data_IF_836797480813
#
_entry.id   IF_836797480813
#
_cell.length_a   1.000
_cell.length_b   1.000
_cell.length_c   1.000
_cell.angle_alpha   90.00
_cell.angle_beta   90.00
_cell.angle_gamma   90.00
#
_symmetry.space_group_name_H-M   'P 1'
#
loop_
_entity.id
_entity.type
_entity.pdbx_description
1 polymer ?
#
# COMPACT_ATOMS: atom_id res chain seq x y z
N UNK A 1 2.67 14.83 11.84
CA UNK A 1 2.91 14.01 12.64
C UNK A 1 1.88 13.37 12.95
N UNK A 2 1.67 11.72 12.67
CA UNK A 2 0.71 11.29 12.91
C UNK A 2 0.25 10.82 14.63
N UNK A 3 -0.72 10.17 14.68
CA UNK A 3 -0.78 10.10 16.50
C UNK A 3 -0.51 8.69 16.92
N UNK A 4 0.01 7.69 16.04
CA UNK A 4 0.33 6.46 16.21
C UNK A 4 2.00 6.50 15.72
N UNK A 5 2.49 5.84 16.62
CA UNK A 5 4.36 5.91 16.70
C UNK A 5 4.17 4.48 15.16
N UNK A 6 5.36 4.56 14.33
CA UNK A 6 5.46 4.31 13.52
C UNK A 6 6.65 2.94 14.37
N UNK A 7 6.64 1.42 13.54
CA UNK A 7 7.08 0.93 14.12
C UNK A 7 8.14 0.31 13.43
N UNK A 8 9.61 0.87 13.75
CA UNK A 8 10.68 0.04 12.97
C UNK A 8 11.13 -1.06 13.17
N UNK A 9 11.41 -1.95 11.99
CA UNK A 9 12.19 -3.51 12.04
C UNK A 9 12.90 -3.24 12.90
N UNK A 10 13.56 -2.90 14.13
CA UNK A 10 14.80 -3.60 14.64
C UNK A 10 13.35 -3.73 16.18
N UNK A 11 12.41 -3.13 15.78
CA UNK A 11 11.13 -3.24 17.02
C UNK A 11 10.45 -4.14 16.94
N UNK A 12 10.31 -5.39 16.17
CA UNK A 12 9.41 -6.37 15.15
C UNK A 12 10.30 -7.65 15.23
N UNK A 13 9.71 -8.42 15.55
CA UNK A 13 10.26 -10.05 15.24
C UNK A 13 9.44 -10.93 14.06
N UNK A 14 8.10 -10.03 14.57
CA UNK A 14 7.19 -11.05 14.08
C UNK A 14 7.34 -11.17 12.29
N UNK A 15 6.68 -12.24 11.79
CA UNK A 15 7.60 -12.96 11.02
C UNK A 15 6.16 -12.08 9.35
N UNK A 16 4.85 -11.56 9.94
CA UNK A 16 4.23 -11.02 8.78
C UNK A 16 4.66 -9.47 8.77
N UNK A 17 5.09 -8.56 9.58
CA UNK A 17 5.28 -7.84 9.61
C UNK A 17 6.87 -7.46 8.60
N UNK A 18 7.56 -8.12 9.24
CA UNK A 18 9.26 -8.61 8.50
C UNK A 18 9.03 -8.41 7.03
N UNK A 19 7.93 -9.78 6.73
CA UNK A 19 7.66 -9.89 5.21
C UNK A 19 7.13 -8.70 4.63
N UNK A 20 6.00 -8.08 5.21
CA UNK A 20 5.45 -6.90 4.30
C UNK A 20 6.52 -6.07 4.03
N UNK A 21 7.52 -5.58 5.48
CA UNK A 21 8.50 -4.89 4.87
C UNK A 21 10.07 -4.52 3.88
N UNK A 22 9.90 -6.38 3.61
CA UNK A 22 10.95 -6.83 2.90
C UNK A 22 9.86 -6.39 1.44
N UNK A 23 8.65 -6.80 1.14
CA UNK A 23 8.11 -6.88 -0.02
C UNK A 23 7.70 -5.63 -0.37
N UNK A 24 7.69 -4.25 0.76
CA UNK A 24 7.15 -2.81 0.46
C UNK A 24 8.36 -2.08 0.29
N UNK A 25 8.81 -2.19 1.18
CA UNK A 25 10.41 -1.58 1.26
C UNK A 25 11.55 -1.44 0.91
N UNK A 26 11.44 -2.78 0.50
CA UNK A 26 13.23 -3.89 0.13
C UNK A 26 13.65 -4.72 1.48
N UNK A 27 14.18 -5.55 1.05
CA UNK A 27 14.54 -6.21 1.90
C UNK A 27 15.67 -6.07 2.34
N UNK A 28 15.54 -6.02 3.82
CA UNK A 28 16.68 -5.75 4.69
C UNK A 28 16.46 -4.09 5.62
N UNK A 29 15.85 -3.20 4.94
CA UNK A 29 15.26 -2.21 5.00
C UNK A 29 14.50 -1.85 5.92
N UNK A 30 14.50 -0.44 6.90
CA UNK A 30 14.02 -0.68 8.17
C UNK A 30 12.84 1.00 7.67
N UNK A 31 11.68 0.68 7.18
CA UNK A 31 11.19 1.61 6.97
C UNK A 31 10.79 3.13 7.88
N UNK A 32 11.43 2.85 8.81
CA UNK A 32 11.48 4.14 9.96
C UNK A 32 12.17 5.11 9.99
N UNK A 33 13.46 4.29 9.97
CA UNK A 33 15.36 4.99 10.13
C UNK A 33 16.04 5.65 8.24
N UNK A 34 15.37 4.46 7.87
CA UNK A 34 15.65 4.52 6.33
C UNK A 34 15.13 5.83 5.15
N UNK A 35 14.03 5.99 5.58
CA UNK A 35 13.14 7.11 5.04
C UNK A 35 13.38 7.02 3.51
N UNK A 36 14.46 6.68 2.69
CA UNK A 36 14.56 7.06 1.71
C UNK A 36 13.43 7.06 0.58
N UNK A 37 12.63 6.14 0.59
CA UNK A 37 11.80 5.29 -0.36
C UNK A 37 10.55 4.80 0.18
N UNK A 38 9.62 5.79 -0.79
CA UNK A 38 7.92 5.00 -0.60
C UNK A 38 8.02 3.83 -0.60
N UNK A 39 6.56 2.51 -0.66
CA UNK A 39 6.76 1.66 -0.44
C UNK A 39 6.50 1.35 -2.30
N UNK A 40 6.77 0.65 -2.72
CA UNK A 40 7.13 -0.24 -4.19
C UNK A 40 5.27 0.39 -5.08
N UNK A 41 4.49 0.87 -3.98
CA UNK A 41 3.66 1.29 -4.70
C UNK A 41 3.40 2.52 -4.67
N UNK A 42 4.21 3.21 -4.18
CA UNK A 42 4.42 4.89 -4.29
C UNK A 42 3.85 5.73 -3.55
N UNK A 43 3.39 4.83 -2.36
CA UNK A 43 3.02 5.40 -0.30
C UNK A 43 4.57 5.76 0.08
N UNK A 44 3.93 6.55 1.11
CA UNK A 44 4.88 6.98 2.10
C UNK A 44 4.59 5.41 2.87
N UNK A 45 4.06 4.58 2.87
CA UNK A 45 3.74 3.54 3.89
C UNK A 45 4.03 3.67 5.34
N UNK A 46 3.40 5.00 5.65
CA UNK A 46 3.36 5.01 7.32
C UNK A 46 2.21 4.56 7.78
N UNK A 47 0.78 3.89 7.18
CA UNK A 47 0.17 3.42 7.86
C UNK A 47 0.65 1.84 8.07
N UNK A 48 1.34 1.46 6.94
CA UNK A 48 1.80 -0.05 7.09
C UNK A 48 2.85 -0.26 8.62
N UNK A 49 3.59 0.73 8.46
CA UNK A 49 4.30 0.82 9.87
C UNK A 49 3.50 0.84 10.90
N UNK A 50 2.35 2.11 10.65
CA UNK A 50 1.40 1.46 11.92
C UNK A 50 0.33 0.79 12.10
N UNK A 51 0.40 -0.10 11.49
CA UNK A 51 -0.53 -1.41 11.46
C UNK A 51 0.50 -2.23 11.99
N UNK A 52 2.34 -2.06 12.12
CA UNK A 52 2.61 -3.06 12.49
C UNK A 52 2.75 -3.00 14.32
N UNK A 53 2.19 -1.72 15.02
CA UNK A 53 1.30 -2.10 16.18
C UNK A 53 0.40 -2.77 16.74
N UNK A 54 0.06 -3.49 15.81
CA UNK A 54 -1.18 -5.02 15.50
C UNK A 54 -0.79 -5.84 14.67
N UNK A 55 0.21 -7.02 14.50
CA UNK A 55 0.61 -7.78 13.83
C UNK A 55 -0.69 -8.48 13.27
N UNK A 56 -1.42 -9.08 14.17
CA UNK A 56 -2.87 -9.27 13.34
C UNK A 56 -3.99 -8.70 12.82
N UNK A 57 -3.74 -7.00 13.41
CA UNK A 57 -4.39 -5.65 12.32
C UNK A 57 -3.89 -6.10 10.84
N UNK A 58 -2.25 -6.11 10.90
CA UNK A 58 -1.43 -6.57 9.74
C UNK A 58 -1.54 -7.40 8.87
N UNK A 59 -1.65 -8.75 9.41
CA UNK A 59 -2.16 -9.61 8.74
C UNK A 59 -3.35 -9.64 8.18
N UNK A 60 -4.64 -9.40 8.79
CA UNK A 60 -6.26 -9.13 8.02
C UNK A 60 -5.17 -8.10 7.06
N UNK A 61 -4.90 -6.88 6.69
CA UNK A 61 -4.72 -5.92 5.48
C UNK A 61 -4.20 -6.80 4.80
N UNK A 62 -2.77 -7.93 4.95
CA UNK A 62 -2.65 -8.27 4.09
C UNK A 62 -3.55 -9.29 2.83
N UNK A 63 -3.87 -10.27 4.52
CA UNK A 63 -5.32 -11.06 3.35
C UNK A 63 -5.74 -10.20 2.47
N UNK A 64 -6.79 -8.90 2.98
CA UNK A 64 -7.12 -7.98 1.92
C UNK A 64 -7.32 -7.66 0.71
N UNK A 65 -5.50 -7.43 0.65
CA UNK A 65 -4.86 -6.70 -0.31
C UNK A 65 -4.00 -8.14 -1.05
N UNK A 66 -3.79 -9.59 -0.88
CA UNK A 66 -3.90 -10.68 -1.39
C UNK A 66 -5.48 -10.89 -2.20
N UNK A 67 -6.19 -10.63 -1.60
CA UNK A 67 -7.59 -11.10 -2.31
C UNK A 67 -8.17 -10.39 -3.46
N UNK A 68 -7.80 -9.27 -3.12
CA UNK A 68 -8.04 -7.98 -3.60
C UNK A 68 -6.85 -7.76 -4.91
N UNK A 69 -5.79 -8.57 -5.17
CA UNK A 69 -4.86 -8.59 -6.10
C UNK A 69 -5.14 -9.75 -6.81
N UNK A 70 -5.74 -10.73 -6.22
CA UNK A 70 -5.85 -11.96 -7.12
C UNK A 70 -6.09 -12.14 -7.85
N UNK A 71 -5.98 -12.97 -8.94
CA UNK A 71 -5.59 -12.96 -10.60
C UNK A 71 -7.21 -13.51 -10.68
N UNK A 72 -7.65 -14.09 -10.10
CA UNK A 72 -9.14 -15.11 -9.88
C UNK A 72 -9.95 -13.81 -9.54
N UNK A 73 -10.08 -12.53 -9.87
CA UNK A 73 -11.12 -11.21 -9.71
C UNK A 73 -11.60 -11.28 -11.13
N UNK A 74 -12.95 -11.29 -11.33
CA UNK A 74 -14.10 -10.91 -12.20
C UNK A 74 -13.95 -9.68 -12.59
N UNK A 75 -13.96 -8.84 -11.91
CA UNK A 75 -13.26 -7.62 -12.44
C UNK A 75 -12.12 -7.11 -13.12
N UNK A 76 -12.14 -6.59 -14.44
CA UNK A 76 -10.65 -6.20 -14.55
C UNK A 76 -9.76 -4.92 -13.84
N UNK A 77 -9.00 -5.61 -14.17
CA UNK A 77 -7.80 -4.29 -13.06
C UNK A 77 -7.49 -3.03 -13.51
N UNK A 78 -8.43 -2.77 -14.81
CA UNK A 78 -8.07 -0.95 -15.16
C UNK A 78 -9.67 -0.73 -14.71
N UNK A 79 -10.25 -1.77 -14.70
CA UNK A 79 -11.85 -0.75 -14.30
C UNK A 79 -11.87 -0.92 -12.69
N UNK A 80 -11.37 -1.16 -11.90
CA UNK A 80 -11.04 -1.55 -10.59
C UNK A 80 -10.67 -0.58 -10.52
N UNK A 81 -9.45 0.08 -10.57
CA UNK A 81 -8.69 1.04 -10.73
C UNK A 81 -9.17 2.09 -11.06
N UNK A 82 -10.30 2.65 -12.36
CA UNK A 82 -10.61 3.53 -12.57
C UNK A 82 -11.83 3.95 -11.35
N UNK A 83 -12.37 2.79 -11.20
CA UNK A 83 -13.42 2.99 -9.85
C UNK A 83 -12.91 3.72 -8.58
N UNK A 84 -11.42 3.42 -7.99
CA UNK A 84 -11.18 4.01 -7.12
C UNK A 84 -10.66 4.94 -7.07
N UNK A 85 -10.08 4.87 -8.49
CA UNK A 85 -9.58 6.79 -9.29
C UNK A 85 -10.74 7.62 -8.35
N UNK A 86 -11.79 7.45 -8.99
CA UNK A 86 -13.13 8.01 -9.09
C UNK A 86 -13.80 8.41 -8.28
N UNK A 87 -13.49 7.35 -7.44
CA UNK A 87 -13.62 7.67 -5.85
C UNK A 87 -13.11 8.71 -4.71
N UNK A 88 -11.78 8.54 -5.16
CA UNK A 88 -10.12 9.12 -4.28
C UNK A 88 -10.41 10.70 -4.86
N UNK A 89 -10.73 11.10 -6.37
CA UNK A 89 -11.79 12.32 -6.99
C UNK A 89 -12.60 12.51 -6.38
N UNK A 90 -13.63 11.84 -6.42
CA UNK A 90 -15.61 12.39 -5.42
C UNK A 90 -15.44 12.73 -4.34
N UNK A 91 -14.51 11.92 -3.46
CA UNK A 91 -13.80 11.88 -1.87
C UNK A 91 -13.38 13.27 -1.62
N UNK A 92 -12.78 14.11 -2.89
CA UNK A 92 -11.47 14.59 -2.35
C UNK A 92 -10.29 14.15 -1.87
N UNK A 93 -9.90 13.24 -2.06
CA UNK A 93 -8.68 12.50 -1.01
C UNK A 93 -7.91 12.40 -2.21
N UNK A 94 -6.79 12.98 -2.20
CA UNK A 94 -5.60 13.28 -2.63
C UNK A 94 -4.80 11.82 -2.87
N UNK A 95 -4.57 11.39 -1.65
CA UNK A 95 -3.64 10.06 -1.66
C UNK A 95 -4.55 9.28 -2.26
N UNK A 96 -5.95 8.50 -1.91
CA UNK A 96 -6.49 7.35 -3.05
C UNK A 96 -6.01 7.87 -4.13
N UNK A 97 -6.63 8.92 -4.82
CA UNK A 97 -6.87 9.42 -6.30
C UNK A 97 -5.20 9.06 -6.96
N UNK A 98 -4.07 9.84 -6.16
CA UNK A 98 -2.45 9.36 -6.60
C UNK A 98 -2.42 8.44 -6.40
N UNK A 99 -2.44 6.90 -5.70
CA UNK A 99 -2.53 5.79 -5.60
C UNK A 99 -2.74 4.76 -7.05
N UNK A 100 -4.10 5.41 -7.01
CA UNK A 100 -4.92 4.43 -7.93
C UNK A 100 -4.36 4.92 -9.35
N UNK A 101 -4.76 6.33 -9.53
CA UNK A 101 -3.36 6.81 -11.21
C UNK A 101 -1.87 6.28 -11.05
N UNK A 102 -1.28 5.96 -9.64
CA UNK A 102 -0.19 5.13 -10.52
C UNK A 102 -0.40 3.68 -11.04
N UNK A 103 -1.21 3.15 -10.04
CA UNK A 103 -1.59 1.43 -10.68
C UNK A 103 -2.08 1.41 -11.61
N UNK A 104 -2.99 2.63 -12.14
CA UNK A 104 -3.70 2.62 -13.22
C UNK A 104 -2.94 2.37 -14.94
N UNK A 105 -1.71 3.55 -14.65
CA UNK A 105 -0.52 3.95 -15.24
C UNK A 105 0.70 2.64 -15.43
N UNK A 106 0.74 1.87 -14.17
CA UNK A 106 1.57 1.01 -14.16
C UNK A 106 0.99 -0.66 -14.47
N UNK A 107 -0.64 -0.08 -15.19
CA UNK A 107 -1.39 -1.39 -15.56
C UNK A 107 -1.28 -0.95 -17.42
N UNK A 108 -0.81 -0.05 -18.08
CA UNK A 108 -0.84 0.81 -18.90
C UNK A 108 -2.03 0.77 -19.29
N UNK A 109 -2.64 1.35 -18.81
CA UNK A 109 -4.24 1.73 -19.23
C UNK A 109 -4.10 3.68 -19.76
N UNK A 110 -4.67 3.91 -20.86
CA UNK A 110 -4.57 4.99 -21.76
C UNK A 110 -4.88 6.12 -20.73
N UNK A 111 -4.15 7.36 -21.06
CA UNK A 111 -3.60 8.72 -19.88
C UNK A 111 -4.95 9.33 -20.31
N UNK A 112 -5.30 9.58 -21.55
CA UNK A 112 -6.49 10.41 -21.95
C UNK A 112 -7.77 9.66 -20.82
N UNK A 113 -7.46 8.65 -20.71
CA UNK A 113 -8.55 8.28 -19.20
C UNK A 113 -8.53 8.13 -17.80
N UNK A 114 -7.71 8.85 -17.63
CA UNK A 114 -7.26 8.88 -16.41
C UNK A 114 -7.50 10.81 -15.64
#
# INVERSE_FOLDING_TARGET
MGRLRQVPRSETDDPVVLGMYDLLFGKGVDPVTDRKMGTATGSEGDWWTTYALSPDIMEHAVAGFVMYRSPNRVVDGVLRELAQTRIGWCAGSKFVFSQHVQALRGLGADPDKI
#
